data_IF_377968873742
#
_entry.id   IF_377968873742
#
_cell.length_a   1.000
_cell.length_b   1.000
_cell.length_c   1.000
_cell.angle_alpha   90.00
_cell.angle_beta   90.00
_cell.angle_gamma   90.00
#
_symmetry.space_group_name_H-M   'P 1'
#
loop_
_entity.id
_entity.type
_entity.pdbx_description
1 polymer ?
#
# COMPACT_ATOMS: atom_id res chain seq x y z
N UNK A 1 21.31 8.77 -14.36
CA UNK A 1 20.16 8.44 -14.51
C UNK A 1 19.65 7.29 -15.40
N UNK A 2 18.59 6.27 -14.45
CA UNK A 2 18.85 5.23 -15.41
C UNK A 2 17.54 5.28 -17.09
N UNK A 3 18.23 5.09 -18.04
CA UNK A 3 17.85 5.67 -19.33
C UNK A 3 16.16 4.75 -19.28
N UNK A 4 15.74 3.74 -19.19
CA UNK A 4 14.46 3.07 -18.71
C UNK A 4 13.86 4.02 -17.92
N UNK A 5 14.36 4.53 -16.58
CA UNK A 5 13.49 5.68 -15.77
C UNK A 5 13.13 6.95 -16.20
N UNK A 6 13.67 7.49 -17.49
CA UNK A 6 13.88 8.53 -18.38
C UNK A 6 12.39 8.13 -19.37
N UNK A 7 12.31 7.34 -19.72
CA UNK A 7 11.76 6.26 -20.89
C UNK A 7 10.14 6.78 -20.08
N UNK A 8 10.22 6.14 -18.65
CA UNK A 8 9.13 5.99 -17.97
C UNK A 8 8.45 7.16 -17.80
N UNK A 9 9.04 8.05 -17.27
CA UNK A 9 8.68 9.46 -17.36
C UNK A 9 8.40 10.57 -18.58
N UNK A 10 9.02 10.24 -19.42
CA UNK A 10 8.12 10.77 -20.98
C UNK A 10 7.32 9.72 -21.52
N UNK A 11 7.08 8.76 -21.33
CA UNK A 11 5.91 7.69 -21.66
C UNK A 11 4.60 8.28 -21.07
N UNK A 12 4.80 8.81 -19.60
CA UNK A 12 3.36 9.10 -18.31
C UNK A 12 3.66 8.05 -17.42
N UNK A 13 4.52 6.84 -17.87
CA UNK A 13 4.41 5.74 -16.89
C UNK A 13 4.80 5.71 -15.69
N UNK A 14 5.34 6.43 -15.33
CA UNK A 14 5.55 7.44 -14.17
C UNK A 14 5.34 9.27 -13.96
N UNK A 15 4.54 8.88 -13.07
CA UNK A 15 3.88 10.65 -12.77
C UNK A 15 4.01 10.91 -11.29
N UNK A 16 4.12 12.32 -11.05
CA UNK A 16 3.85 12.83 -9.98
C UNK A 16 2.36 12.79 -9.47
N UNK A 17 2.17 12.40 -8.40
CA UNK A 17 1.07 12.21 -7.47
C UNK A 17 0.82 13.19 -6.24
N UNK A 18 0.49 14.21 -6.81
CA UNK A 18 0.77 15.76 -6.20
C UNK A 18 -0.84 15.75 -4.87
N UNK A 19 -1.97 14.36 -5.17
CA UNK A 19 -2.66 14.62 -4.75
C UNK A 19 -2.95 13.54 -3.32
N UNK A 20 -1.55 12.96 -3.14
CA UNK A 20 -1.49 11.48 -2.33
C UNK A 20 -1.47 11.77 -1.06
N UNK A 21 -0.82 13.25 -0.69
CA UNK A 21 -0.73 13.54 0.77
C UNK A 21 -2.35 13.49 1.35
N UNK A 22 -3.50 14.20 0.75
CA UNK A 22 -4.83 13.81 1.20
C UNK A 22 -5.77 12.26 1.16
N UNK A 23 -4.32 11.46 0.70
CA UNK A 23 -5.09 9.79 0.61
C UNK A 23 -4.24 9.25 2.05
N UNK A 24 -3.24 10.33 2.65
CA UNK A 24 -2.49 9.61 3.69
C UNK A 24 -3.62 8.67 4.77
N UNK A 25 -4.60 9.59 5.19
CA UNK A 25 -5.15 9.22 6.10
C UNK A 25 -6.26 7.79 6.07
N UNK A 26 -6.58 7.83 4.56
CA UNK A 26 -6.85 6.85 3.95
C UNK A 26 -6.48 5.47 3.88
N UNK A 27 -5.19 5.34 3.69
CA UNK A 27 -4.03 4.56 3.15
C UNK A 27 -3.73 3.27 5.08
N UNK A 28 -3.98 4.87 5.88
CA UNK A 28 -3.63 4.32 7.21
C UNK A 28 -4.76 3.11 7.58
N UNK A 29 -6.47 3.93 7.15
CA UNK A 29 -7.37 3.15 8.15
C UNK A 29 -7.19 1.89 6.55
N UNK A 30 -6.80 2.05 5.84
CA UNK A 30 -7.19 0.56 4.81
C UNK A 30 -6.35 -0.54 5.75
N UNK A 31 -4.68 -0.12 6.31
CA UNK A 31 -3.71 -1.00 6.87
C UNK A 31 -4.13 -1.40 7.99
N UNK A 32 -5.09 -0.71 8.36
CA UNK A 32 -5.57 -1.15 10.03
C UNK A 32 -6.58 -2.13 10.03
N UNK A 33 -7.70 -1.60 9.74
CA UNK A 33 -8.65 -2.80 9.01
C UNK A 33 -8.36 -4.20 8.43
N UNK A 34 -7.30 -4.12 7.28
CA UNK A 34 -6.41 -5.14 7.06
C UNK A 34 -5.69 -6.22 8.39
N UNK A 35 -4.95 -5.32 8.82
CA UNK A 35 -4.34 -6.15 9.91
C UNK A 35 -5.42 -6.92 11.26
N UNK A 36 -6.49 -6.10 11.67
CA UNK A 36 -7.86 -6.65 11.98
C UNK A 36 -8.39 -7.60 11.70
N UNK A 37 -8.68 -7.78 10.68
CA UNK A 37 -9.22 -9.03 9.60
C UNK A 37 -7.97 -10.25 9.79
N UNK A 38 -6.58 -9.70 9.04
CA UNK A 38 -5.70 -10.57 9.29
C UNK A 38 -5.50 -11.34 10.97
N UNK A 39 -5.63 -10.95 11.91
CA UNK A 39 -5.70 -11.56 13.36
C UNK A 39 -7.13 -12.32 13.40
N UNK A 40 -8.34 -11.61 12.72
CA UNK A 40 -9.26 -12.60 12.80
C UNK A 40 -9.42 -13.91 12.51
N UNK A 41 -8.48 -13.65 10.72
CA UNK A 41 -8.54 -14.82 10.43
C UNK A 41 -7.40 -16.63 10.53
N UNK A 42 -6.37 -15.77 11.73
CA UNK A 42 -5.86 -16.03 12.12
C UNK A 42 -6.06 -17.12 13.10
N UNK A 43 -6.82 -16.60 14.00
CA UNK A 43 -7.68 -17.14 15.13
C UNK A 43 -8.13 -17.77 14.88
N UNK A 44 -9.21 -17.95 13.82
CA UNK A 44 -10.05 -18.61 13.11
C UNK A 44 -9.49 -19.98 12.16
N UNK A 45 -8.15 -20.09 12.70
CA UNK A 45 -7.58 -21.13 11.59
C UNK A 45 -7.27 -20.97 10.18
N UNK A 46 -7.76 -19.53 9.66
CA UNK A 46 -7.49 -19.25 8.13
C UNK A 46 -6.09 -18.71 7.64
N UNK A 47 -5.34 -19.07 8.35
CA UNK A 47 -3.80 -18.89 7.71
C UNK A 47 -3.55 -18.61 6.47
N UNK A 48 -3.95 -18.78 5.66
CA UNK A 48 -3.87 -18.52 3.93
C UNK A 48 -4.12 -17.16 3.76
N UNK A 49 -5.38 -16.68 4.13
CA UNK A 49 -6.11 -15.92 4.61
C UNK A 49 -5.63 -14.74 5.03
N UNK A 50 -5.25 -15.07 6.54
CA UNK A 50 -4.46 -14.33 7.34
C UNK A 50 -3.38 -13.60 6.60
N UNK A 51 -2.37 -13.98 5.97
CA UNK A 51 -1.15 -13.80 5.26
C UNK A 51 -1.66 -12.93 4.24
N UNK A 52 -2.45 -13.18 3.36
CA UNK A 52 -2.82 -12.36 2.22
C UNK A 52 -2.98 -10.63 3.40
N UNK A 53 -4.06 -10.80 3.93
CA UNK A 53 -4.17 -9.97 5.00
C UNK A 53 -3.37 -8.55 5.35
N UNK A 54 -2.44 -9.61 5.76
CA UNK A 54 -1.43 -8.76 6.38
C UNK A 54 -0.46 -8.34 5.67
N UNK A 55 -0.44 -8.94 4.38
CA UNK A 55 0.48 -8.40 3.24
C UNK A 55 -0.54 -7.24 2.76
N UNK A 56 -1.66 -6.96 2.75
CA UNK A 56 -2.37 -5.92 2.15
C UNK A 56 -2.00 -4.65 3.47
N UNK A 57 -2.11 -4.79 4.77
CA UNK A 57 -2.07 -3.99 5.70
C UNK A 57 -0.79 -3.53 5.83
N UNK A 58 0.48 -4.24 5.18
CA UNK A 58 1.86 -3.80 4.59
C UNK A 58 2.19 -3.38 3.69
N UNK A 59 1.60 -3.03 2.69
CA UNK A 59 1.30 -2.57 1.32
C UNK A 59 0.60 -0.99 1.74
N UNK A 60 -0.49 -1.04 2.61
CA UNK A 60 -1.24 0.19 1.93
C UNK A 60 -0.38 1.06 3.56
N UNK A 61 0.54 0.42 4.50
CA UNK A 61 1.50 1.30 5.28
C UNK A 61 2.16 1.45 4.66
N UNK A 62 3.39 1.27 3.51
CA UNK A 62 4.16 1.23 2.94
C UNK A 62 4.10 2.47 1.95
N UNK A 63 2.62 2.29 1.50
CA UNK A 63 1.98 3.32 0.46
C UNK A 63 1.72 4.53 1.16
N UNK A 64 0.98 4.83 2.23
CA UNK A 64 0.79 5.82 3.05
C UNK A 64 2.59 6.83 3.60
N UNK A 65 3.31 6.05 3.54
CA UNK A 65 4.62 6.51 3.82
C UNK A 65 5.08 7.28 2.62
N UNK A 66 4.73 6.39 1.54
CA UNK A 66 5.29 7.21 0.37
C UNK A 66 4.33 8.84 -0.01
N UNK A 67 2.86 8.25 0.21
CA UNK A 67 2.47 9.40 -0.13
C UNK A 67 2.54 10.43 0.78
N UNK A 68 2.93 10.65 1.70
CA UNK A 68 3.42 11.53 2.93
C UNK A 68 4.47 12.33 2.79
N UNK A 69 5.44 12.04 1.79
CA UNK A 69 6.65 12.67 0.94
C UNK A 69 6.46 13.60 0.55
#
# INVERSE_FOLDING_TARGET
MNKEFEECLEKRKITKFDRAKRLVSKEIGLAESDLESAKRSFKDGNHKWSIIQAYYSMFHSARALIYSK
#
